data_IF_219052588421
#
_entry.id   IF_219052588421
#
_cell.length_a   1.000
_cell.length_b   1.000
_cell.length_c   1.000
_cell.angle_alpha   90.00
_cell.angle_beta   90.00
_cell.angle_gamma   90.00
#
_symmetry.space_group_name_H-M   'P 1'
#
loop_
_entity.id
_entity.type
_entity.pdbx_description
1 polymer ?
#
# COMPACT_ATOMS: atom_id res chain seq x y z
N UNK A 1 16.33 -10.87 2.77
CA UNK A 1 14.85 -10.55 1.53
C UNK A 1 15.84 -9.68 0.62
N UNK A 2 15.58 -10.35 -0.88
CA UNK A 2 16.40 -9.55 -1.80
C UNK A 2 15.73 -8.65 -2.40
N UNK A 3 16.86 -7.60 -2.90
CA UNK A 3 16.14 -6.41 -3.66
C UNK A 3 14.94 -7.12 -5.13
N UNK A 4 15.54 -8.05 -5.77
CA UNK A 4 14.75 -8.87 -6.96
C UNK A 4 13.51 -8.62 -5.77
N UNK A 5 13.04 -9.58 -5.63
CA UNK A 5 12.07 -9.89 -4.95
C UNK A 5 11.15 -8.67 -4.40
N UNK A 6 11.80 -7.34 -3.73
CA UNK A 6 11.30 -6.41 -3.37
C UNK A 6 10.32 -5.53 -4.76
N UNK A 7 11.05 -5.83 -5.62
CA UNK A 7 11.13 -5.17 -6.86
C UNK A 7 10.01 -5.86 -7.77
N UNK A 8 9.60 -7.05 -7.34
CA UNK A 8 8.55 -7.63 -8.40
C UNK A 8 7.41 -7.75 -7.31
N UNK A 9 7.39 -7.22 -5.92
CA UNK A 9 6.28 -7.32 -5.23
C UNK A 9 5.49 -6.05 -5.75
N UNK A 10 6.50 -4.45 -5.72
CA UNK A 10 6.36 -3.65 -5.79
C UNK A 10 5.66 -3.49 -7.17
N UNK A 11 6.11 -3.81 -7.94
CA UNK A 11 5.51 -3.65 -9.53
C UNK A 11 4.43 -4.36 -9.51
N UNK A 12 3.95 -5.19 -8.43
CA UNK A 12 2.60 -6.34 -8.38
C UNK A 12 1.61 -4.64 -7.98
N UNK A 13 2.10 -4.37 -6.92
CA UNK A 13 1.30 -3.20 -5.82
C UNK A 13 0.77 -1.63 -6.54
N UNK A 14 1.68 -1.59 -7.39
CA UNK A 14 1.20 -0.98 -8.54
C UNK A 14 0.76 -1.20 -9.51
N UNK A 15 0.75 -1.98 -10.11
CA UNK A 15 0.07 -2.75 -11.27
C UNK A 15 -1.76 -2.89 -10.55
N UNK A 16 -1.57 -3.40 -10.06
CA UNK A 16 -2.75 -3.90 -9.43
C UNK A 16 -3.58 -2.84 -8.00
N UNK A 17 -3.17 -2.55 -6.88
CA UNK A 17 -3.46 -1.78 -6.11
C UNK A 17 -3.38 -0.31 -5.84
N UNK A 18 -2.40 0.32 -6.27
CA UNK A 18 -2.69 1.93 -6.84
C UNK A 18 -3.30 2.00 -7.29
N UNK A 19 -3.87 1.53 -8.71
CA UNK A 19 -5.53 2.46 -9.44
C UNK A 19 -6.68 2.25 -8.55
N UNK A 20 -6.86 1.40 -7.82
CA UNK A 20 -7.77 1.09 -6.87
C UNK A 20 -7.70 1.89 -5.62
N UNK A 21 -6.65 3.48 -6.01
CA UNK A 21 -6.96 4.39 -4.45
C UNK A 21 -7.16 5.54 -5.18
N UNK A 22 -8.05 6.09 -4.47
CA UNK A 22 -8.38 7.31 -4.48
C UNK A 22 -7.69 8.12 -5.02
N UNK A 23 -7.99 9.38 -5.78
CA UNK A 23 -7.02 10.36 -6.15
C UNK A 23 -6.63 11.19 -4.91
N UNK A 24 -7.39 11.55 -3.89
CA UNK A 24 -6.77 11.54 -2.16
C UNK A 24 -5.73 11.36 -1.67
N UNK A 25 -6.07 9.96 -1.48
CA UNK A 25 -5.28 8.53 -1.47
C UNK A 25 -3.60 8.64 -1.42
N UNK A 26 -3.93 8.71 -2.85
CA UNK A 26 -2.62 8.97 -4.19
C UNK A 26 -2.13 10.02 -3.91
N UNK A 27 -2.40 11.39 -2.73
CA UNK A 27 -1.85 12.61 -2.80
C UNK A 27 -1.58 12.72 -1.07
N UNK A 28 -1.63 11.93 -0.50
CA UNK A 28 -1.21 11.93 0.84
C UNK A 28 0.20 12.01 0.86
N UNK A 29 0.84 13.23 1.86
CA UNK A 29 1.85 13.61 2.13
C UNK A 29 2.76 12.65 2.59
N UNK A 30 3.97 11.99 2.04
CA UNK A 30 4.83 11.49 2.40
C UNK A 30 5.53 12.02 4.40
N UNK A 31 5.34 11.35 5.18
CA UNK A 31 5.95 11.80 6.35
C UNK A 31 7.31 12.14 6.65
N UNK A 32 8.09 12.93 7.51
CA UNK A 32 9.40 13.41 7.17
C UNK A 32 10.70 12.37 6.77
N UNK A 33 11.88 13.06 7.00
CA UNK A 33 13.10 11.72 6.55
C UNK A 33 12.88 10.98 7.63
N UNK A 34 13.05 9.68 6.45
CA UNK A 34 14.08 7.94 7.38
C UNK A 34 13.45 7.00 6.98
N UNK A 35 12.01 7.09 6.25
CA UNK A 35 11.38 6.64 5.36
C UNK A 35 11.54 6.30 3.86
N UNK A 36 12.23 5.47 3.48
CA UNK A 36 12.39 5.28 1.95
C UNK A 36 10.69 5.06 1.45
N UNK A 37 11.12 5.92 0.12
CA UNK A 37 9.86 6.45 -1.20
C UNK A 37 9.17 4.49 -1.18
N UNK A 38 9.91 3.75 -1.65
CA UNK A 38 9.55 2.54 -1.60
C UNK A 38 8.52 2.15 -0.52
N UNK A 39 8.80 1.92 0.95
CA UNK A 39 8.18 2.03 1.46
C UNK A 39 7.16 2.81 2.22
N UNK A 40 6.89 3.80 2.11
CA UNK A 40 5.64 5.27 2.10
C UNK A 40 5.01 4.41 0.81
N UNK A 41 5.26 3.88 0.09
CA UNK A 41 4.27 3.78 -1.20
C UNK A 41 3.75 2.72 -0.74
N UNK A 42 4.15 1.47 -0.44
CA UNK A 42 3.69 0.48 0.02
C UNK A 42 2.79 0.53 0.88
N UNK A 43 3.18 1.38 1.76
CA UNK A 43 2.20 1.29 3.19
C UNK A 43 1.05 1.97 2.46
N UNK A 44 1.40 3.28 1.73
CA UNK A 44 -0.06 3.76 1.24
C UNK A 44 -1.21 3.07 0.61
N UNK A 45 -0.57 2.05 -0.28
CA UNK A 45 -1.58 0.97 -0.63
C UNK A 45 -1.63 -0.13 0.29
N UNK A 46 -0.81 -0.86 1.14
CA UNK A 46 -1.67 -1.99 1.79
C UNK A 46 -2.26 -1.70 3.04
N UNK A 47 -2.30 -0.34 3.83
CA UNK A 47 -2.62 -0.04 5.16
C UNK A 47 -3.56 1.00 5.20
N UNK A 48 -4.83 0.66 5.63
CA UNK A 48 -5.79 2.22 5.95
C UNK A 48 -5.08 2.96 6.30
N UNK A 49 -4.11 3.31 7.04
CA UNK A 49 -3.26 4.33 7.94
C UNK A 49 -2.22 4.41 7.75
N UNK A 50 -1.72 4.65 6.52
CA UNK A 50 -0.44 4.22 6.51
C UNK A 50 0.78 4.94 7.49
N UNK A 51 0.64 6.31 7.60
CA UNK A 51 1.05 7.32 8.68
C UNK A 51 1.36 6.84 10.21
N UNK A 52 -0.18 5.98 10.58
CA UNK A 52 0.17 5.38 12.23
C UNK A 52 0.62 4.06 12.02
N UNK A 53 0.74 3.23 10.58
CA UNK A 53 1.44 2.19 10.87
C UNK A 53 2.98 2.36 11.14
N UNK A 54 3.51 2.97 10.22
CA UNK A 54 4.75 3.12 10.22
C UNK A 54 5.59 4.24 11.97
N UNK A 55 4.30 4.41 12.51
CA UNK A 55 4.99 5.06 13.85
C UNK A 55 4.48 4.27 15.07
N UNK A 56 3.35 3.09 14.85
CA UNK A 56 2.91 2.29 15.58
C UNK A 56 3.76 1.27 16.11
N UNK A 57 4.04 0.75 17.13
CA UNK A 57 5.21 -0.48 17.29
C UNK A 57 5.14 -1.44 16.72
N UNK A 58 5.96 -2.09 16.17
CA UNK A 58 5.86 -3.64 15.52
C UNK A 58 6.58 -4.67 16.04
N UNK A 59 6.21 -5.62 16.79
CA UNK A 59 6.61 -6.80 17.65
C UNK A 59 7.81 -7.59 16.97
N UNK A 60 7.69 -7.40 15.63
CA UNK A 60 9.11 -8.12 15.00
C UNK A 60 9.95 -7.21 14.70
N UNK A 61 10.19 -5.88 15.41
CA UNK A 61 11.04 -5.03 15.22
C UNK A 61 11.03 -4.72 16.79
N UNK A 62 11.15 -5.82 17.57
CA UNK A 62 11.48 -5.32 19.39
C UNK A 62 10.70 -4.32 19.57
N UNK A 63 9.77 -4.02 19.30
CA UNK A 63 8.51 -2.90 19.82
C UNK A 63 9.15 -1.56 19.38
N UNK A 64 9.86 -1.67 17.97
CA UNK A 64 10.08 0.37 17.34
C UNK A 64 8.70 0.07 15.74
N UNK A 65 8.98 0.94 15.71
CA UNK A 65 8.33 1.64 14.81
C UNK A 65 8.65 1.86 13.72
N UNK A 66 7.66 1.36 12.33
CA UNK A 66 8.92 0.96 11.19
C UNK A 66 9.14 2.08 11.09
N UNK A 67 8.93 3.48 10.92
CA UNK A 67 9.74 4.64 10.70
C UNK A 67 11.31 4.69 11.80
N UNK A 68 11.18 4.08 13.04
CA UNK A 68 12.61 4.16 13.81
C UNK A 68 13.34 3.03 12.97
N UNK A 69 13.17 1.87 12.55
CA UNK A 69 13.64 0.57 12.39
C UNK A 69 14.34 1.07 10.82
N UNK A 70 13.76 1.99 9.85
CA UNK A 70 14.23 2.64 8.90
C UNK A 70 15.09 4.14 8.82
N UNK A 71 15.10 4.33 9.89
CA UNK A 71 16.06 5.44 9.88
C UNK A 71 17.11 5.00 10.66
N UNK A 72 17.27 3.75 11.30
CA UNK A 72 18.51 2.90 11.96
C UNK A 72 18.79 1.94 10.48
N UNK A 73 18.38 2.10 9.51
CA UNK A 73 18.72 1.35 8.57
C UNK A 73 18.56 -0.28 8.18
N UNK A 74 17.43 0.03 8.72
CA UNK A 74 17.40 -2.01 9.22
C UNK A 74 15.68 -1.57 8.16
N UNK A 75 15.72 -0.90 7.09
CA UNK A 75 14.60 -0.77 6.23
C UNK A 75 13.82 -2.21 5.70
N UNK A 76 14.87 -3.35 5.00
CA UNK A 76 14.93 -4.46 4.61
C UNK A 76 13.73 -5.02 5.37
N UNK A 77 14.00 -5.29 6.73
CA UNK A 77 13.15 -5.84 7.93
C UNK A 77 11.96 -5.14 7.74
N UNK A 78 11.51 -3.70 7.56
CA UNK A 78 10.94 -3.63 7.16
C UNK A 78 9.68 -3.81 5.99
N UNK A 79 10.45 -4.17 4.95
CA UNK A 79 10.01 -4.76 3.81
C UNK A 79 9.55 -5.89 4.14
N UNK A 80 10.45 -6.98 4.56
CA UNK A 80 9.68 -8.18 5.06
C UNK A 80 8.56 -8.04 5.72
N UNK A 81 8.23 -7.23 6.47
CA UNK A 81 7.21 -7.45 6.97
C UNK A 81 5.85 -7.32 6.47
N UNK A 82 6.24 -5.75 5.90
CA UNK A 82 5.10 -5.18 4.85
C UNK A 82 4.63 -6.73 3.86
N UNK A 83 5.70 -7.52 3.23
CA UNK A 83 5.01 -7.92 1.97
C UNK A 83 4.56 -9.31 2.79
N UNK A 84 4.94 -9.82 4.04
CA UNK A 84 4.31 -10.90 4.76
C UNK A 84 2.92 -10.29 5.09
N UNK A 85 2.77 -9.31 5.89
CA UNK A 85 0.68 -9.05 5.92
C UNK A 85 0.55 -8.77 4.84
N UNK A 86 0.89 -8.39 4.09
CA UNK A 86 -0.02 -7.50 2.77
C UNK A 86 -1.60 -8.37 1.74
N UNK A 87 -1.10 -9.73 2.51
CA UNK A 87 -2.30 -10.40 1.98
C UNK A 87 -3.23 -10.46 3.00
N UNK A 88 -3.33 -9.84 4.07
CA UNK A 88 -4.06 -10.01 5.26
C UNK A 88 -4.85 -8.63 5.03
N UNK A 89 -4.64 -7.49 4.79
CA UNK A 89 -4.68 -6.40 4.51
C UNK A 89 -5.84 -5.89 2.59
N UNK A 90 -5.09 -6.90 1.74
CA UNK A 90 -5.18 -6.38 0.56
C UNK A 90 -6.81 -7.40 0.23
N UNK A 91 -7.16 -7.22 -0.68
CA UNK A 91 -8.16 -7.76 -1.32
C UNK A 91 -7.30 -9.21 -2.40
N UNK A 92 -8.03 -10.39 -2.32
CA UNK A 92 -7.38 -10.73 -3.91
C UNK A 92 -7.34 -10.23 -5.04
N UNK A 93 -6.67 -10.32 -5.82
CA UNK A 93 -6.21 -9.25 -7.22
C UNK A 93 -7.23 -9.25 -7.76
N UNK A 94 -8.00 -10.46 -8.58
CA UNK A 94 -8.97 -10.40 -9.24
C UNK A 94 -10.58 -9.75 -8.60
N UNK A 95 -10.32 -9.68 -7.81
CA UNK A 95 -11.38 -7.99 -7.05
C UNK A 95 -11.27 -7.35 -6.81
N UNK A 96 -9.77 -6.66 -7.13
CA UNK A 96 -9.81 -5.24 -7.00
C UNK A 96 -10.16 -4.51 -8.63
N UNK A 97 -11.31 -3.47 -8.36
CA UNK A 97 -11.41 -2.70 -9.31
C UNK A 97 -10.82 -1.25 -9.27
N UNK A 98 -9.93 -0.78 -10.32
CA UNK A 98 -9.50 0.53 -10.63
C UNK A 98 -10.54 1.50 -10.06
N UNK A 99 -10.39 2.73 -9.54
CA UNK A 99 -11.07 3.55 -9.14
C UNK A 99 -11.79 3.97 -10.33
N UNK A 100 -11.05 4.20 -11.26
CA UNK A 100 -11.47 5.28 -12.66
C UNK A 100 -12.31 4.44 -13.29
N UNK A 101 -12.38 3.61 -12.35
CA UNK A 101 -13.58 2.06 -13.32
C UNK A 101 -15.21 2.03 -12.55
N UNK A 102 -14.84 2.47 -11.31
CA UNK A 102 -16.21 2.74 -10.62
C UNK A 102 -16.86 3.94 -11.06
N UNK A 103 -16.95 4.38 -11.09
CA UNK A 103 -17.89 6.13 -11.85
C UNK A 103 -18.36 5.37 -13.37
N UNK A 104 -17.58 4.74 -14.02
CA UNK A 104 -18.16 3.47 -15.37
C UNK A 104 -19.33 3.10 -15.21
N UNK A 105 -19.13 2.19 -13.95
CA UNK A 105 -19.90 1.00 -13.86
C UNK A 105 -21.28 1.55 -13.41
N UNK A 106 -21.28 2.64 -12.66
CA UNK A 106 -22.41 3.54 -11.96
C UNK A 106 -23.51 4.00 -13.08
N UNK A 107 -22.76 4.08 -14.34
CA UNK A 107 -23.01 5.27 -15.32
C UNK A 107 -24.08 4.28 -16.41
N UNK A 108 -23.24 3.29 -16.54
CA UNK A 108 -23.66 1.85 -17.15
C UNK A 108 -24.90 1.21 -16.67
N UNK A 109 -25.04 0.77 -15.59
CA UNK A 109 -26.41 0.60 -14.75
C UNK A 109 -27.24 1.39 -14.96
N UNK A 110 -26.90 2.96 -15.12
CA UNK A 110 -28.43 3.58 -14.90
C UNK A 110 -29.06 3.65 -16.37
N UNK A 111 -27.93 3.59 -17.19
CA UNK A 111 -28.55 3.81 -18.86
C UNK A 111 -29.44 2.32 -19.17
N UNK A 112 -28.79 1.65 -18.28
CA UNK A 112 -29.39 0.14 -18.83
C UNK A 112 -30.81 -0.16 -18.44
N UNK A 113 -31.88 0.94 -17.90
CA UNK A 113 -32.83 1.08 -17.13
C UNK A 113 -34.36 1.52 -18.16
N UNK A 114 -33.90 2.36 -19.51
CA UNK A 114 -34.60 2.68 -20.80
C UNK A 114 -35.06 2.02 -21.40
N UNK A 115 -35.07 0.42 -21.56
CA UNK A 115 -35.34 -0.47 -22.04
C UNK A 115 -37.11 -0.80 -22.32
#
# INVERSE_FOLDING_TARGET
MSKGQWDEFMARLDAVYLPSLTPHQRQLPKPDEGVPDDVWRAALIIFPSPGDWLDNPIPQLQGKSAREACAAGRADEVRAIMQGVAEFFLPPPDEVIPYEELGRSFEEAVDGEDG
#
